data_IF_690534860655
#
_entry.id   IF_690534860655
#
_cell.length_a   1.000
_cell.length_b   1.000
_cell.length_c   1.000
_cell.angle_alpha   90.00
_cell.angle_beta   90.00
_cell.angle_gamma   90.00
#
_symmetry.space_group_name_H-M   'P 1'
#
loop_
_entity.id
_entity.type
_entity.pdbx_description
1 polymer ?
#
# COMPACT_ATOMS: atom_id res chain seq x y z
N UNK A 1 -7.43 -13.99 2.45
CA UNK A 1 -8.28 -13.62 1.14
C UNK A 1 -7.51 -11.95 1.38
N UNK A 2 -7.14 -11.60 0.40
CA UNK A 2 -7.35 -10.06 -0.24
C UNK A 2 -8.01 -9.38 -0.14
N UNK A 3 -8.12 -8.07 -0.04
CA UNK A 3 -8.51 -7.20 -0.34
C UNK A 3 -8.69 -5.88 -1.43
N UNK A 4 -9.30 -6.31 -2.25
CA UNK A 4 -9.59 -5.54 -3.65
C UNK A 4 -9.51 -4.07 -2.77
N UNK A 5 -8.11 -3.36 -4.02
CA UNK A 5 -7.75 -2.10 -3.97
C UNK A 5 -8.16 -1.56 -4.31
N UNK A 6 -8.36 0.01 -5.06
CA UNK A 6 -8.48 0.61 -6.04
C UNK A 6 -7.03 1.78 -5.23
N UNK A 7 -6.36 2.60 -6.31
CA UNK A 7 -5.32 3.50 -6.14
C UNK A 7 -6.33 4.75 -6.06
N UNK A 8 -6.14 5.79 -5.22
CA UNK A 8 -6.34 7.25 -5.95
C UNK A 8 -5.60 7.71 -6.37
N UNK A 9 -6.34 8.01 -7.64
CA UNK A 9 -5.66 8.63 -9.25
C UNK A 9 -4.53 9.83 -8.69
N UNK A 10 -4.53 10.78 -7.61
CA UNK A 10 -4.33 12.18 -6.94
C UNK A 10 -4.35 12.04 -5.66
N UNK A 11 -3.32 12.99 -5.34
CA UNK A 11 -3.03 13.18 -3.44
C UNK A 11 -3.32 14.21 -3.41
N UNK A 12 -4.34 15.29 -3.85
CA UNK A 12 -4.22 16.74 -3.62
C UNK A 12 -4.00 16.84 -2.16
N UNK A 13 -4.55 16.31 -1.37
CA UNK A 13 -4.20 16.56 0.09
C UNK A 13 -3.13 16.40 0.69
N UNK A 14 -1.98 15.40 -0.16
CA UNK A 14 -0.27 15.80 0.41
C UNK A 14 0.14 16.93 -0.43
N UNK A 15 -0.08 17.55 -1.31
CA UNK A 15 0.55 19.39 -1.73
C UNK A 15 0.74 20.12 -0.23
N UNK A 16 0.01 19.46 0.18
CA UNK A 16 0.08 21.04 1.53
C UNK A 16 1.57 20.42 2.56
N UNK A 17 1.89 19.43 2.12
CA UNK A 17 2.89 19.05 2.86
C UNK A 17 4.35 19.47 2.71
N UNK A 18 5.34 19.94 2.88
CA UNK A 18 6.49 20.04 2.39
C UNK A 18 7.75 18.19 2.34
N UNK A 19 6.69 17.15 3.32
CA UNK A 19 7.66 16.36 3.14
C UNK A 19 6.62 14.58 3.22
N UNK A 20 6.61 14.13 2.49
CA UNK A 20 5.80 12.69 2.49
C UNK A 20 6.79 11.31 2.88
N UNK A 21 6.34 10.42 3.77
CA UNK A 21 7.03 8.93 3.74
C UNK A 21 5.55 8.47 3.07
N UNK A 22 6.36 7.46 1.80
CA UNK A 22 4.76 6.27 1.34
C UNK A 22 5.29 4.95 2.45
N UNK A 23 4.27 4.53 2.82
CA UNK A 23 4.71 3.25 3.57
C UNK A 23 3.84 2.21 2.21
N UNK A 24 4.26 1.32 1.90
CA UNK A 24 3.95 0.46 0.81
C UNK A 24 3.62 -1.27 1.48
N UNK A 25 2.54 -1.49 1.56
CA UNK A 25 1.86 -3.04 1.64
C UNK A 25 2.00 -3.36 0.57
N UNK A 26 2.88 -4.74 0.21
CA UNK A 26 3.29 -5.26 -0.88
C UNK A 26 2.19 -6.26 -0.77
N UNK A 27 0.93 -6.88 -0.46
CA UNK A 27 0.34 -8.05 -0.25
C UNK A 27 -1.04 -7.42 -1.07
N UNK A 28 -2.01 -6.94 -0.41
CA UNK A 28 -3.59 -6.73 -1.27
C UNK A 28 -3.49 -5.92 -2.49
N UNK A 29 -2.39 -4.45 -2.15
CA UNK A 29 -1.89 -3.96 -3.12
C UNK A 29 -1.39 -4.55 -4.30
N UNK A 30 -0.49 -4.87 -3.93
CA UNK A 30 0.39 -6.01 -5.09
C UNK A 30 -0.56 -7.05 -6.06
N UNK A 31 -1.74 -7.48 -4.80
CA UNK A 31 -2.57 -8.38 -5.73
C UNK A 31 -3.53 -8.09 -6.16
N UNK A 32 -4.28 -6.86 -6.09
CA UNK A 32 -5.25 -6.31 -6.39
C UNK A 32 -4.63 -5.43 -7.89
N UNK A 33 -3.06 -5.38 -8.10
CA UNK A 33 -3.22 -4.67 -9.46
C UNK A 33 -2.38 -5.87 -10.21
N UNK A 34 -1.99 -6.60 -9.70
CA UNK A 34 -1.92 -7.81 -10.62
C UNK A 34 -3.35 -8.29 -11.71
N UNK A 35 -4.59 -8.21 -10.75
CA UNK A 35 -5.09 -8.71 -11.23
C UNK A 35 -5.84 -7.42 -11.88
N UNK A 36 -6.00 -6.51 -11.74
CA UNK A 36 -6.82 -5.56 -12.57
C UNK A 36 -5.79 -4.96 -13.67
N UNK A 37 -4.59 -5.49 -13.25
CA UNK A 37 -3.43 -4.78 -15.00
C UNK A 37 -3.30 -6.11 -15.81
N UNK A 38 -4.13 -7.64 -15.63
CA UNK A 38 -3.38 -8.59 -16.15
C UNK A 38 -2.41 -9.08 -16.40
N UNK A 39 -1.61 -8.46 -15.19
CA UNK A 39 0.30 -9.09 -14.93
C UNK A 39 0.50 -9.61 -13.73
N UNK A 40 1.22 -10.81 -13.66
CA UNK A 40 1.96 -11.74 -12.79
C UNK A 40 2.47 -10.92 -11.58
N UNK A 41 1.94 -11.23 -10.57
CA UNK A 41 1.65 -11.38 -9.25
C UNK A 41 2.93 -11.48 -8.86
N UNK A 42 3.50 -12.50 -9.08
CA UNK A 42 5.25 -13.07 -8.94
C UNK A 42 5.79 -13.23 -9.59
N UNK A 43 6.61 -12.53 -10.32
CA UNK A 43 7.86 -12.85 -11.14
C UNK A 43 9.46 -13.53 -10.47
N UNK A 44 9.35 -14.79 -10.83
CA UNK A 44 10.49 -15.36 -9.37
C UNK A 44 11.74 -15.17 -10.15
N UNK A 45 11.92 -15.29 -11.19
CA UNK A 45 13.48 -15.24 -11.71
C UNK A 45 13.73 -13.60 -12.67
N UNK A 46 13.08 -12.72 -12.48
CA UNK A 46 12.87 -11.34 -12.91
C UNK A 46 13.10 -10.36 -12.00
N UNK A 47 12.54 -10.44 -10.85
CA UNK A 47 12.32 -9.16 -9.73
C UNK A 47 11.95 -9.38 -8.34
N UNK A 48 12.30 -10.68 -7.68
CA UNK A 48 12.76 -11.20 -6.75
C UNK A 48 11.37 -11.13 -5.38
N UNK A 49 10.92 -11.92 -6.22
CA UNK A 49 9.28 -11.83 -5.73
C UNK A 49 8.51 -10.60 -5.46
N UNK A 50 8.60 -9.46 -6.18
CA UNK A 50 8.14 -8.44 -6.31
C UNK A 50 7.08 -7.77 -7.41
N UNK A 51 5.87 -7.51 -7.31
CA UNK A 51 4.96 -7.34 -8.49
C UNK A 51 5.10 -6.32 -8.81
N UNK A 52 5.86 -6.15 -10.07
CA UNK A 52 6.75 -5.08 -10.87
C UNK A 52 5.42 -4.12 -11.24
N UNK A 53 4.09 -3.88 -10.96
CA UNK A 53 3.25 -3.18 -11.90
C UNK A 53 2.71 -2.10 -10.09
N UNK A 54 3.19 -2.74 -9.24
CA UNK A 54 2.89 -2.41 -8.15
C UNK A 54 3.83 -1.52 -7.79
N UNK A 55 5.49 -1.59 -8.11
CA UNK A 55 6.71 -1.13 -7.32
C UNK A 55 6.65 0.49 -8.70
N UNK A 56 6.29 -0.01 -9.94
CA UNK A 56 5.89 1.38 -10.83
C UNK A 56 4.91 2.21 -10.26
N UNK A 57 3.74 1.71 -9.70
CA UNK A 57 3.11 2.76 -9.26
C UNK A 57 3.17 3.33 -8.13
N UNK A 58 4.49 2.62 -7.04
CA UNK A 58 4.90 3.60 -5.77
C UNK A 58 6.12 4.72 -6.60
N UNK A 59 6.73 4.26 -7.80
CA UNK A 59 7.93 5.51 -8.71
C UNK A 59 7.39 6.29 -9.20
N UNK A 60 5.88 6.11 -9.37
CA UNK A 60 4.95 7.25 -10.43
C UNK A 60 4.86 8.33 -9.34
N UNK A 61 4.51 8.16 -7.97
CA UNK A 61 3.57 8.58 -6.85
C UNK A 61 4.75 9.96 -6.25
N UNK A 62 5.93 8.67 -6.14
CA UNK A 62 7.58 9.45 -5.65
C UNK A 62 7.32 10.72 -6.47
N UNK A 63 7.51 10.35 -7.58
CA UNK A 63 8.25 11.17 -8.72
C UNK A 63 7.21 12.63 -9.15
N UNK A 64 5.59 12.00 -8.90
CA UNK A 64 4.95 13.09 -9.12
C UNK A 64 5.28 13.83 -7.55
N UNK A 65 5.52 13.31 -6.77
CA UNK A 65 5.51 14.24 -5.36
C UNK A 65 6.58 14.83 -5.54
N UNK A 66 8.30 14.76 -6.05
CA UNK A 66 9.07 15.56 -5.98
C UNK A 66 9.11 16.24 -6.83
N UNK A 67 8.20 16.19 -8.08
CA UNK A 67 8.08 16.92 -9.26
C UNK A 67 7.03 18.41 -8.76
N UNK A 68 6.56 18.56 -7.57
CA UNK A 68 5.67 19.29 -6.95
C UNK A 68 6.60 19.97 -5.63
N UNK A 69 7.87 19.21 -5.55
CA UNK A 69 8.53 20.24 -4.60
C UNK A 69 8.54 19.60 -3.61
N UNK A 70 7.86 18.45 -3.26
CA UNK A 70 8.19 17.34 -2.07
C UNK A 70 8.82 16.28 -1.89
N UNK A 71 9.76 16.98 -0.42
CA UNK A 71 10.65 15.66 -0.35
C UNK A 71 9.92 14.53 -0.06
N UNK A 72 10.43 13.11 -0.84
CA UNK A 72 9.12 12.13 -0.63
C UNK A 72 10.48 10.91 -0.42
N UNK A 73 10.16 10.08 0.38
CA UNK A 73 11.02 8.66 0.03
C UNK A 73 9.94 7.13 0.57
N UNK A 74 10.44 6.38 0.12
CA UNK A 74 9.50 5.26 0.84
C UNK A 74 10.23 4.46 1.87
N UNK A 75 9.87 3.88 2.69
CA UNK A 75 9.57 2.95 3.40
C UNK A 75 9.80 1.36 2.99
N UNK A 76 11.04 1.63 2.81
CA UNK A 76 11.44 -0.24 2.36
C UNK A 76 11.30 -0.88 3.14
N UNK A 77 10.99 -2.49 2.36
CA UNK A 77 11.20 -3.49 3.27
C UNK A 77 12.14 -4.19 2.98
N UNK A 78 13.06 -5.12 3.03
CA UNK A 78 14.12 -5.96 2.78
C UNK A 78 13.41 -7.39 2.72
N UNK A 79 12.72 -8.15 3.39
CA UNK A 79 12.55 -9.10 3.60
C UNK A 79 10.94 -9.35 3.49
N UNK A 80 11.07 -10.91 3.02
CA UNK A 80 9.10 -10.97 2.84
C UNK A 80 7.77 -11.29 3.80
N UNK A 81 8.23 -11.47 4.90
CA UNK A 81 7.48 -11.10 5.95
C UNK A 81 7.48 -9.79 6.31
N UNK A 82 8.05 -8.66 5.72
CA UNK A 82 8.14 -7.47 6.25
C UNK A 82 6.91 -6.66 5.03
N UNK A 83 6.42 -7.67 3.95
CA UNK A 83 6.16 -7.03 2.86
C UNK A 83 4.19 -6.79 3.00
N UNK A 84 3.95 -7.71 4.33
CA UNK A 84 2.58 -7.24 4.83
C UNK A 84 2.32 -6.30 6.39
N UNK A 85 1.77 -5.63 6.04
CA UNK A 85 2.32 -4.20 6.89
C UNK A 85 1.26 -4.60 8.00
N UNK A 86 0.06 -5.13 7.81
CA UNK A 86 -0.71 -5.30 9.01
C UNK A 86 -0.56 -6.58 9.71
N UNK A 87 0.74 -6.98 9.26
CA UNK A 87 1.47 -8.79 9.91
C UNK A 87 2.60 -8.04 10.80
N UNK A 88 2.89 -6.44 10.50
CA UNK A 88 4.09 -5.88 11.18
C UNK A 88 4.27 -6.39 12.62
N UNK A 89 5.59 -6.48 13.04
CA UNK A 89 5.86 -6.97 15.11
C UNK A 89 6.43 -5.92 14.85
N UNK A 90 6.37 -5.50 16.57
CA UNK A 90 6.90 -4.02 17.04
C UNK A 90 7.75 -3.66 16.77
N UNK A 91 9.13 -4.27 16.79
CA UNK A 91 9.93 -3.85 16.13
C UNK A 91 10.29 -3.41 14.59
N UNK A 92 9.51 -3.32 14.31
CA UNK A 92 9.53 -3.17 12.51
C UNK A 92 8.31 -1.68 12.91
N UNK A 93 7.45 -1.28 13.17
CA UNK A 93 6.55 -0.52 13.83
C UNK A 93 7.66 0.71 14.26
N UNK A 94 8.79 0.33 15.69
CA UNK A 94 9.53 1.24 16.28
C UNK A 94 10.44 1.78 15.28
N UNK A 95 10.69 1.46 13.91
CA UNK A 95 11.57 1.74 12.75
C UNK A 95 10.87 2.49 11.91
N UNK A 96 9.43 2.15 11.64
CA UNK A 96 8.58 3.62 11.17
C UNK A 96 8.65 4.54 11.77
N UNK A 97 8.31 4.48 13.26
CA UNK A 97 8.57 5.45 13.89
C UNK A 97 9.57 6.41 13.92
N UNK A 98 11.27 6.31 13.50
CA UNK A 98 12.18 6.77 13.72
C UNK A 98 12.62 7.14 13.14
N UNK A 99 11.42 7.09 11.41
CA UNK A 99 12.12 7.53 10.28
C UNK A 99 10.82 8.55 9.57
N UNK A 100 9.80 7.91 10.24
CA UNK A 100 8.37 9.02 9.72
C UNK A 100 8.52 9.93 10.79
N UNK A 101 9.28 10.02 11.88
CA UNK A 101 9.59 11.63 12.61
C UNK A 101 10.79 12.64 11.73
N UNK A 102 11.06 12.30 10.94
CA UNK A 102 11.78 13.51 9.71
C UNK A 102 10.59 13.87 8.39
N UNK A 103 9.59 13.52 8.63
CA UNK A 103 8.30 13.93 7.41
C UNK A 103 7.19 14.51 8.00
N UNK A 104 6.65 15.14 7.58
CA UNK A 104 5.04 16.13 8.18
C UNK A 104 4.10 14.82 8.25
N UNK A 105 3.80 14.05 6.85
CA UNK A 105 2.88 13.28 6.42
C UNK A 105 3.44 11.69 6.10
N UNK A 106 2.66 10.62 6.50
CA UNK A 106 3.45 9.06 5.90
C UNK A 106 1.75 9.16 5.20
N UNK A 107 1.74 8.58 4.24
CA UNK A 107 0.82 7.90 2.85
C UNK A 107 1.16 6.51 2.72
N UNK A 108 -0.20 5.86 3.50
CA UNK A 108 -0.23 4.52 3.85
C UNK A 108 -1.01 3.75 2.40
N UNK A 109 -0.20 3.08 1.23
CA UNK A 109 -0.83 2.21 -0.16
C UNK A 109 -1.17 0.66 0.82
N UNK A 110 -2.19 0.61 0.96
CA UNK A 110 -2.44 -0.74 1.74
C UNK A 110 -4.12 -0.09 2.14
N UNK A 111 -4.70 -1.70 2.18
CA UNK A 111 -5.69 -1.50 3.43
C UNK A 111 -6.05 -0.82 5.16
N UNK A 112 -7.25 -0.56 5.38
CA UNK A 112 -7.61 -0.01 6.33
C UNK A 112 -6.65 -0.71 7.24
N UNK A 113 -6.76 -2.09 7.97
CA UNK A 113 -5.49 -3.02 8.63
C UNK A 113 -4.32 -2.35 8.72
N UNK A 114 -3.83 -1.90 7.27
CA UNK A 114 -2.66 -1.55 7.11
C UNK A 114 -2.22 0.39 7.85
N UNK A 115 -3.52 0.68 6.92
CA UNK A 115 -3.47 2.23 7.86
C UNK A 115 -3.25 2.30 9.46
N UNK A 116 -4.02 1.58 9.79
CA UNK A 116 -4.49 1.27 11.36
C UNK A 116 -3.63 1.00 12.08
N UNK A 117 -2.34 -0.06 11.62
CA UNK A 117 -1.23 -0.48 11.82
C UNK A 117 -0.15 0.76 11.74
N UNK A 118 -0.33 1.91 10.96
CA UNK A 118 0.67 2.82 10.74
C UNK A 118 0.41 3.44 11.66
N UNK A 119 -1.12 4.41 11.96
CA UNK A 119 -1.43 5.32 12.73
C UNK A 119 -0.95 4.74 13.99
N UNK A 120 -1.48 3.63 14.82
CA UNK A 120 -0.93 3.32 16.32
C UNK A 120 0.46 3.25 16.17
N UNK A 121 0.93 3.04 15.27
CA UNK A 121 2.67 3.13 15.60
C UNK A 121 3.53 4.48 15.62
N UNK A 122 2.19 5.41 14.94
CA UNK A 122 2.39 6.93 15.06
C UNK A 122 1.96 7.66 15.68
N UNK A 123 1.22 7.23 16.75
CA UNK A 123 -0.03 7.53 17.43
C UNK A 123 0.72 9.11 18.19
N UNK A 124 2.13 8.67 19.06
CA UNK A 124 3.08 9.38 19.91
C UNK A 124 3.83 10.47 19.16
N UNK A 125 3.73 10.88 17.67
CA UNK A 125 4.02 11.63 16.69
C UNK A 125 2.86 12.88 16.27
N UNK A 126 3.18 14.10 15.32
CA UNK A 126 2.69 15.02 15.14
C UNK A 126 2.65 14.83 13.76
N UNK A 127 3.04 13.69 13.12
CA UNK A 127 3.01 12.98 11.95
C UNK A 127 1.50 12.44 11.16
N UNK A 128 1.03 13.19 10.59
CA UNK A 128 -0.45 13.13 9.36
C UNK A 128 -0.60 11.31 8.73
N UNK A 129 -1.53 10.80 9.31
CA UNK A 129 -1.34 9.25 8.22
C UNK A 129 -2.39 9.80 7.63
N UNK A 130 -2.34 9.10 6.06
CA UNK A 130 -3.58 9.38 4.70
C UNK A 130 -3.50 7.78 4.12
N UNK A 131 -4.68 7.49 4.19
CA UNK A 131 -4.89 5.84 3.45
C UNK A 131 -4.74 6.60 1.92
N UNK A 132 -3.91 5.82 1.34
CA UNK A 132 -3.26 6.29 -0.38
C UNK A 132 -4.05 4.88 -1.43
N UNK A 133 -5.48 4.30 -0.95
CA UNK A 133 -5.93 3.42 -1.44
C UNK A 133 -7.40 2.81 -0.86
N UNK A 134 -8.61 3.03 -1.90
CA UNK A 134 -9.61 2.73 -1.36
C UNK A 134 -9.83 1.13 -1.27
N UNK A 135 -10.76 0.68 -0.34
CA UNK A 135 -11.27 -0.44 -0.71
C UNK A 135 -12.70 -0.81 -1.43
N UNK A 136 -12.44 -1.85 -1.95
CA UNK A 136 -14.10 -2.12 -2.55
C UNK A 136 -14.28 -3.91 -2.08
N UNK A 137 -13.60 -4.54 -1.12
CA UNK A 137 -14.04 -5.59 -1.27
C UNK A 137 -13.16 -6.26 -0.75
N UNK A 138 -13.74 -7.85 -0.39
CA UNK A 138 -12.49 -9.10 -0.50
C UNK A 138 -12.87 -9.49 -1.64
N UNK A 139 -11.35 -9.98 -2.06
CA UNK A 139 -11.05 -10.77 -3.88
C UNK A 139 -11.27 -12.02 -3.00
N UNK A 140 -12.13 -12.97 -4.36
CA UNK A 140 -11.53 -13.94 -4.12
C UNK A 140 -10.79 -14.26 -5.53
N UNK A 141 -10.05 -15.14 -5.81
CA UNK A 141 -8.71 -15.32 -6.38
C UNK A 141 -8.37 -16.80 -6.50
N UNK A 142 -7.68 -17.18 -8.09
CA UNK A 142 -7.75 -17.94 -8.20
C UNK A 142 -6.34 -18.03 -8.75
N UNK A 143 -5.22 -18.59 -8.03
CA UNK A 143 -3.72 -18.40 -8.33
C UNK A 143 -3.48 -19.26 -9.80
N UNK A 144 -3.26 -19.03 -11.18
CA UNK A 144 -2.83 -19.57 -12.14
C UNK A 144 -0.79 -19.51 -12.47
N UNK A 145 -0.52 -20.53 -12.64
CA UNK A 145 0.58 -20.93 -12.96
C UNK A 145 1.00 -21.03 -14.64
N UNK A 146 2.26 -20.38 -14.80
CA UNK A 146 2.92 -20.06 -16.34
C UNK A 146 4.06 -21.12 -16.45
N UNK A 147 4.49 -21.75 -17.40
CA UNK A 147 5.75 -22.53 -17.59
C UNK A 147 7.20 -21.42 -17.11
N UNK A 148 7.25 -20.75 -17.05
CA UNK A 148 8.29 -19.92 -16.62
C UNK A 148 8.25 -19.76 -14.98
N UNK A 149 7.91 -19.93 -14.41
CA UNK A 149 7.51 -20.14 -12.77
C UNK A 149 7.13 -18.33 -12.45
N UNK A 150 6.27 -17.65 -13.33
CA UNK A 150 5.36 -17.05 -12.87
C UNK A 150 4.28 -17.07 -12.57
N UNK A 151 3.25 -16.50 -11.24
CA UNK A 151 2.10 -16.94 -10.80
C UNK A 151 1.02 -16.04 -10.80
N UNK A 152 0.26 -16.12 -11.83
CA UNK A 152 -1.02 -14.90 -12.12
C UNK A 152 -1.59 -15.34 -11.34
N UNK A 153 -2.75 -14.29 -11.02
CA UNK A 153 -4.22 -14.11 -10.23
C UNK A 153 -5.51 -13.72 -10.99
N UNK A 154 -6.36 -15.01 -11.35
CA UNK A 154 -7.60 -14.62 -12.15
C UNK A 154 -8.82 -14.52 -10.87
N UNK A 155 -9.41 -12.95 -11.18
CA UNK A 155 -10.42 -12.69 -10.40
C UNK A 155 -11.42 -13.61 -10.44
N UNK A 156 -12.05 -13.95 -9.48
CA UNK A 156 -13.12 -14.84 -9.63
C UNK A 156 -14.24 -13.73 -9.31
N UNK A 157 -14.37 -13.07 -7.88
CA UNK A 157 -15.29 -12.40 -7.56
C UNK A 157 -14.05 -11.44 -6.40
N UNK A 158 -15.39 -10.38 -6.42
CA UNK A 158 -15.62 -9.17 -4.98
C UNK A 158 -16.42 -9.52 -4.40
N UNK A 159 -16.69 -9.85 -3.30
CA UNK A 159 -17.41 -9.86 -2.38
C UNK A 159 -16.97 -8.61 -0.85
N UNK A 160 -18.39 -7.22 -1.45
CA UNK A 160 -18.41 -6.17 -1.02
C UNK A 160 -18.07 -6.48 0.95
N UNK A 161 -17.71 -5.47 1.46
CA UNK A 161 -17.53 -5.37 2.76
C UNK A 161 -18.79 -5.05 3.39
N UNK A 162 -19.97 -6.09 3.75
CA UNK A 162 -21.22 -5.61 4.16
C UNK A 162 -21.48 -4.59 5.47
N UNK A 163 -20.08 -4.16 5.70
CA UNK A 163 -20.50 -3.42 6.91
C UNK A 163 -19.36 -2.10 6.89
N UNK A 164 -19.03 -1.51 5.39
CA UNK A 164 -18.27 -0.38 5.23
C UNK A 164 -19.70 0.50 4.85
N UNK A 165 -20.04 1.39 6.14
CA UNK A 165 -20.79 2.76 6.33
C UNK A 165 -20.71 3.77 4.94
N UNK A 166 -21.32 4.01 3.72
CA UNK A 166 -20.53 4.71 2.89
C UNK A 166 -20.77 6.17 2.95
N UNK A 167 -21.31 6.29 4.11
CA UNK A 167 -21.29 7.65 4.84
C UNK A 167 -20.27 7.94 6.03
N UNK A 168 -19.63 6.58 6.14
CA UNK A 168 -18.29 7.20 7.14
C UNK A 168 -17.32 7.88 6.69
N UNK A 169 -16.70 9.04 6.85
CA UNK A 169 -15.70 9.79 6.52
C UNK A 169 -14.77 8.73 6.03
N UNK A 170 -14.19 9.08 5.11
CA UNK A 170 -12.81 8.19 4.79
C UNK A 170 -11.76 8.58 6.30
N UNK A 171 -11.91 7.26 6.80
CA UNK A 171 -11.05 7.05 7.86
C UNK A 171 -9.25 7.58 7.37
N UNK A 172 -8.39 8.31 7.77
CA UNK A 172 -8.28 9.05 8.88
C UNK A 172 -8.01 10.41 8.81
N UNK A 173 -9.12 11.80 8.68
CA UNK A 173 -8.48 13.13 8.64
C UNK A 173 -7.89 13.19 10.23
N UNK A 174 -6.59 12.91 10.46
CA UNK A 174 -5.98 13.51 12.09
C UNK A 174 -4.79 13.82 11.71
#
# INVERSE_FOLDING_TARGET
>A
MPIYLKDKSEFPELEKFKSVLIVPCRFCPAASMAVRRNKPYFEFLRRFLKTGSYEQLLDTIKSNLEKKGIKTDVFKSRWPHQFVVCMWTNRRREKLLKRADKYEAVVVMGCEAAVQTVYDALETTSCQVLQGMRSEGVMTIKPSFSLLGNISLDLEKIIPLVHQNRNSLPWVIL
#
